data_IF_894725283825
#
_entry.id   IF_894725283825
#
_cell.length_a   1.000
_cell.length_b   1.000
_cell.length_c   1.000
_cell.angle_alpha   90.00
_cell.angle_beta   90.00
_cell.angle_gamma   90.00
#
_symmetry.space_group_name_H-M   'P 1'
#
loop_
_entity.id
_entity.type
_entity.pdbx_description
1 polymer ?
#
# COMPACT_ATOMS: atom_id res chain seq x y z
N UNK A 1 -2.57 5.17 19.42
CA UNK A 1 -2.71 5.84 18.25
C UNK A 1 -2.47 4.76 17.30
N UNK A 2 -3.46 4.35 16.73
CA UNK A 2 -3.33 2.86 15.53
C UNK A 2 -2.30 3.24 14.29
N UNK A 3 -1.86 3.10 13.93
CA UNK A 3 -1.06 3.51 12.84
C UNK A 3 -1.30 3.48 11.54
N UNK A 4 -2.40 2.57 11.46
CA UNK A 4 -3.23 1.86 10.57
C UNK A 4 -4.52 2.86 10.43
N UNK A 5 -4.82 3.03 11.66
CA UNK A 5 -5.94 4.14 11.32
C UNK A 5 -5.94 5.34 10.84
N UNK A 6 -4.73 5.94 11.29
CA UNK A 6 -3.91 6.99 10.28
C UNK A 6 -4.23 6.99 8.84
N UNK A 7 -3.59 5.80 8.58
CA UNK A 7 -3.83 5.43 6.90
C UNK A 7 -5.29 5.61 6.31
N UNK A 8 -6.01 5.07 7.14
CA UNK A 8 -7.32 4.77 6.37
C UNK A 8 -8.37 6.28 6.34
N UNK A 9 -7.60 7.19 7.30
CA UNK A 9 -9.03 8.59 7.82
C UNK A 9 -7.77 9.34 6.73
N UNK A 10 -6.55 9.28 6.07
CA UNK A 10 -6.08 10.09 5.10
C UNK A 10 -6.80 9.98 4.03
N UNK A 11 -7.32 8.80 3.32
CA UNK A 11 -8.31 9.13 2.59
C UNK A 11 -9.73 9.95 2.00
N UNK A 12 -9.85 10.43 3.56
CA UNK A 12 -11.21 11.15 3.69
C UNK A 12 -10.77 12.30 3.42
N UNK A 13 -9.39 12.54 3.29
CA UNK A 13 -9.07 14.24 3.23
C UNK A 13 -8.79 14.04 1.72
N UNK A 14 -8.96 13.64 0.92
CA UNK A 14 -9.14 13.66 -0.40
C UNK A 14 -10.06 14.24 -1.15
N UNK A 15 -9.78 15.00 -2.31
CA UNK A 15 -11.53 15.51 -3.02
C UNK A 15 -11.36 14.95 -3.98
N UNK A 16 -12.48 14.32 -4.35
CA UNK A 16 -13.67 14.19 -3.42
C UNK A 16 -13.32 13.12 -2.77
N UNK A 17 -13.82 13.08 -1.39
CA UNK A 17 -13.47 12.02 -0.50
C UNK A 17 -14.84 10.89 -0.65
N UNK A 18 -14.04 9.67 -0.46
CA UNK A 18 -14.94 8.48 -0.63
C UNK A 18 -15.88 8.12 0.29
N UNK A 19 -17.26 8.17 0.22
CA UNK A 19 -18.65 7.59 1.36
C UNK A 19 -18.38 6.32 1.85
N UNK A 20 -18.93 6.43 3.04
CA UNK A 20 -19.23 4.78 3.13
C UNK A 20 -20.13 4.03 2.45
N UNK A 21 -20.10 2.63 2.57
CA UNK A 21 -18.81 1.82 2.71
C UNK A 21 -17.39 2.00 1.85
N UNK A 22 -16.13 1.97 2.10
CA UNK A 22 -15.55 1.95 0.75
C UNK A 22 -14.44 0.69 1.52
N UNK A 23 -13.61 0.44 0.11
CA UNK A 23 -12.65 -0.79 0.37
C UNK A 23 -11.01 0.21 0.50
N UNK A 24 -10.29 0.14 0.88
CA UNK A 24 -9.28 0.21 1.40
C UNK A 24 -8.24 -0.81 0.85
N UNK A 25 -7.02 -0.42 -0.09
CA UNK A 25 -6.19 -1.07 -0.63
C UNK A 25 -4.65 -0.26 0.17
N UNK A 26 -4.13 -0.57 1.15
CA UNK A 26 -3.67 -0.22 1.70
C UNK A 26 -2.01 -1.52 1.26
N UNK A 27 -1.13 -0.56 1.10
CA UNK A 27 0.39 -0.89 -0.19
C UNK A 27 1.47 -0.07 0.42
N UNK A 28 2.40 -0.59 0.87
CA UNK A 28 3.55 -0.08 1.30
C UNK A 28 4.93 -1.14 1.03
N UNK A 29 6.03 -0.41 1.96
CA UNK A 29 6.91 -1.36 1.82
C UNK A 29 6.86 -2.54 2.93
N UNK A 30 5.78 -2.40 4.08
CA UNK A 30 5.98 -3.38 5.06
C UNK A 30 4.31 -3.87 4.68
N UNK A 31 3.27 -3.53 4.12
CA UNK A 31 2.17 -3.75 4.53
C UNK A 31 1.42 -3.87 3.07
N UNK A 32 0.92 -5.23 2.88
CA UNK A 32 -0.49 -5.04 1.76
C UNK A 32 -1.85 -5.73 1.95
N UNK A 33 -2.62 -4.97 2.39
CA UNK A 33 -4.27 -5.41 3.24
C UNK A 33 -5.13 -4.43 2.06
N UNK A 34 -6.11 -5.48 2.69
CA UNK A 34 -7.75 -5.19 1.81
C UNK A 34 -8.37 -5.01 3.33
N UNK A 35 -8.74 -3.55 3.46
CA UNK A 35 -9.51 -3.10 4.28
C UNK A 35 -10.94 -2.77 4.07
N UNK A 36 -12.16 -3.67 4.70
CA UNK A 36 -13.68 -2.82 4.61
C UNK A 36 -13.54 -1.71 5.61
N UNK A 37 -14.17 -0.59 5.33
CA UNK A 37 -14.65 0.52 6.04
C UNK A 37 -15.87 0.85 5.73
N UNK A 38 -16.69 0.35 7.01
CA UNK A 38 -17.74 0.81 6.91
C UNK A 38 -18.32 1.86 7.32
N UNK A 39 -17.07 2.48 8.86
CA UNK A 39 -17.83 3.74 9.16
C UNK A 39 -16.41 4.49 10.01
N UNK A 40 -16.27 5.53 10.75
CA UNK A 40 -15.05 5.81 11.63
C UNK A 40 -15.07 4.53 12.58
N UNK A 41 -14.29 3.68 13.05
CA UNK A 41 -13.58 2.95 14.01
C UNK A 41 -14.70 1.54 13.79
N UNK A 42 -15.46 1.61 12.69
CA UNK A 42 -15.96 0.26 11.94
C UNK A 42 -14.85 0.01 10.66
N UNK A 43 -13.53 -1.07 10.91
CA UNK A 43 -12.89 -1.23 10.21
C UNK A 43 -12.67 -2.98 9.99
N UNK A 44 -12.74 -3.95 8.87
CA UNK A 44 -12.77 -5.31 8.97
C UNK A 44 -11.69 -5.55 7.74
N UNK A 45 -10.45 -6.47 8.18
CA UNK A 45 -9.63 -6.74 7.08
C UNK A 45 -10.35 -7.85 6.36
N UNK A 46 -10.31 -7.64 5.09
CA UNK A 46 -10.55 -8.88 4.53
C UNK A 46 -9.88 -10.01 4.32
N UNK A 47 -8.36 -9.53 4.10
CA UNK A 47 -7.10 -9.73 3.30
C UNK A 47 -6.13 -9.21 3.29
N UNK A 48 -4.51 -9.94 4.06
CA UNK A 48 -3.26 -9.57 3.84
C UNK A 48 -2.60 -10.70 2.82
N UNK A 49 -1.19 -9.93 2.75
CA UNK A 49 -0.07 -10.56 2.08
C UNK A 49 0.15 -11.43 3.30
N UNK A 50 0.46 -12.61 2.73
CA UNK A 50 0.87 -13.88 4.21
C UNK A 50 2.40 -13.99 4.17
N UNK A 51 3.44 -13.53 3.16
CA UNK A 51 4.49 -13.18 2.98
C UNK A 51 5.31 -11.74 2.90
N UNK A 52 6.00 -11.30 1.58
CA UNK A 52 6.30 -10.46 1.93
C UNK A 52 5.17 -9.34 1.04
N UNK A 53 5.55 -8.15 1.72
CA UNK A 53 4.38 -6.93 1.14
C UNK A 53 5.16 -6.80 -0.51
N UNK A 54 4.46 -5.60 -1.12
CA UNK A 54 4.81 -5.63 -2.22
C UNK A 54 5.89 -4.70 -2.66
N UNK A 55 5.92 -3.76 -1.55
CA UNK A 55 7.66 -3.49 -1.76
C UNK A 55 8.29 -3.04 -1.63
N UNK A 56 8.57 -4.48 -0.36
CA UNK A 56 9.59 -5.45 -0.01
C UNK A 56 10.13 -6.79 -1.41
N UNK A 57 8.78 -6.92 -2.07
CA UNK A 57 9.23 -7.70 -3.40
C UNK A 57 10.02 -7.04 -4.42
N UNK A 58 9.77 -5.79 -4.54
CA UNK A 58 10.02 -4.68 -5.72
C UNK A 58 11.48 -4.43 -5.26
N UNK A 59 11.74 -4.16 -3.90
CA UNK A 59 13.44 -3.86 -3.14
C UNK A 59 14.38 -5.47 -3.68
N UNK A 60 13.63 -6.32 -3.38
CA UNK A 60 14.41 -7.70 -3.47
C UNK A 60 14.78 -8.02 -5.35
N UNK A 61 13.52 -7.73 -5.93
CA UNK A 61 13.68 -7.83 -7.37
C UNK A 61 15.28 -6.76 -7.65
N UNK A 62 15.09 -5.66 -7.19
CA UNK A 62 15.99 -4.29 -7.43
C UNK A 62 16.97 -5.03 -7.19
N UNK A 63 17.36 -5.23 -6.21
CA UNK A 63 18.48 -6.13 -5.46
C UNK A 63 19.34 -7.20 -6.11
N UNK A 64 18.58 -8.15 -6.82
CA UNK A 64 19.18 -9.55 -7.77
C UNK A 64 19.60 -8.66 -9.31
N UNK A 65 18.53 -7.34 -9.84
CA UNK A 65 18.93 -6.73 -11.21
C UNK A 65 20.22 -6.02 -10.70
N UNK A 66 20.78 -5.49 -9.82
CA UNK A 66 21.75 -4.74 -9.50
C UNK A 66 21.31 -3.41 -9.21
N UNK A 67 20.07 -2.62 -8.77
CA UNK A 67 19.89 -1.99 -9.19
C UNK A 67 19.46 -0.94 -7.38
N UNK A 68 19.49 0.02 -7.19
CA UNK A 68 20.13 1.02 -6.35
C UNK A 68 18.79 1.14 -5.31
N UNK A 69 18.70 0.71 -3.92
CA UNK A 69 17.35 0.98 -3.14
C UNK A 69 17.06 2.26 -2.82
N UNK A 70 15.86 2.60 -2.56
CA UNK A 70 14.45 1.16 -2.71
C UNK A 70 14.09 1.66 -4.14
N UNK A 71 13.85 0.01 -4.38
CA UNK A 71 13.83 -0.56 -5.77
C UNK A 71 12.60 -0.30 -6.14
N UNK A 72 11.54 0.03 -5.38
CA UNK A 72 10.35 0.51 -6.67
C UNK A 72 10.89 1.89 -7.31
N UNK A 73 10.97 2.75 -7.01
CA UNK A 73 11.05 4.06 -8.18
C UNK A 73 12.27 3.81 -8.68
N UNK A 74 12.89 2.98 -8.53
CA UNK A 74 13.65 2.57 -9.48
C UNK A 74 13.76 2.17 -10.53
N UNK A 75 12.71 0.68 -10.43
CA UNK A 75 12.68 0.22 -11.17
C UNK A 75 11.34 0.47 -12.15
N UNK A 76 11.17 1.22 -11.85
CA UNK A 76 9.37 2.17 -12.38
C UNK A 76 10.24 3.43 -13.86
N UNK A 77 11.69 3.84 -13.54
CA UNK A 77 12.13 4.80 -14.51
C UNK A 77 13.00 3.77 -15.55
N UNK A 78 13.37 2.43 -14.87
CA UNK A 78 14.01 1.73 -16.42
C UNK A 78 12.80 1.18 -16.44
N UNK A 79 11.76 0.78 -15.94
CA UNK A 79 11.00 -0.06 -17.13
C UNK A 79 10.07 1.20 -18.17
N UNK A 80 10.34 2.28 -17.84
CA UNK A 80 9.47 3.37 -18.71
C UNK A 80 10.38 4.15 -19.64
N UNK A 81 11.71 3.61 -20.07
CA UNK A 81 12.69 3.73 -21.16
C UNK A 81 12.07 2.78 -22.56
N UNK A 82 11.02 2.28 -22.51
CA UNK A 82 10.94 1.50 -23.39
C UNK A 82 9.40 1.91 -24.23
#
# INVERSE_FOLDING_TARGET
MHHMEGHLLMNLLEEPAPSFPFLTLLISGGHCMLINTKDIGDYSLIGQTRDDAVGEAFDKVAKLLGLPYPGGPTHRKVSNQR
#
